data_IF_361164516753
#
_entry.id   IF_361164516753
#
_cell.length_a   1.000
_cell.length_b   1.000
_cell.length_c   1.000
_cell.angle_alpha   90.00
_cell.angle_beta   90.00
_cell.angle_gamma   90.00
#
_symmetry.space_group_name_H-M   'P 1'
#
loop_
_entity.id
_entity.type
_entity.pdbx_description
1 polymer ?
#
# COMPACT_ATOMS: atom_id res chain seq x y z
N UNK A 1 -64.73 40.35 9.90
CA UNK A 1 -65.42 39.15 7.95
C UNK A 1 -65.01 41.09 7.45
N UNK A 2 -64.08 40.74 6.43
CA UNK A 2 -64.69 40.56 5.31
C UNK A 2 -63.79 39.03 4.65
N UNK A 3 -63.77 37.65 4.11
CA UNK A 3 -64.48 37.61 2.59
C UNK A 3 -63.45 36.76 1.83
N UNK A 4 -63.53 35.47 1.80
CA UNK A 4 -62.72 34.83 0.93
C UNK A 4 -63.61 34.28 -0.63
N UNK A 5 -63.01 34.95 -1.55
CA UNK A 5 -63.41 34.66 -2.59
C UNK A 5 -62.76 33.92 -3.58
N UNK A 6 -62.78 32.39 -4.21
CA UNK A 6 -61.81 31.86 -4.78
C UNK A 6 -62.36 32.36 -6.18
N UNK A 7 -61.67 31.54 -7.22
CA UNK A 7 -61.81 31.57 -8.80
C UNK A 7 -61.62 32.13 -9.99
N UNK A 8 -60.68 31.77 -10.65
CA UNK A 8 -60.42 31.38 -11.93
C UNK A 8 -60.58 31.72 -13.14
N UNK A 9 -60.19 32.35 -14.10
CA UNK A 9 -60.20 31.56 -15.39
C UNK A 9 -59.59 32.57 -16.80
N UNK A 10 -58.85 31.76 -17.74
CA UNK A 10 -58.18 32.61 -19.11
C UNK A 10 -57.78 33.40 -19.62
N UNK A 11 -56.42 33.08 -20.10
CA UNK A 11 -56.09 32.74 -21.57
C UNK A 11 -56.33 34.13 -22.61
N UNK A 12 -54.59 34.70 -23.13
CA UNK A 12 -54.48 34.95 -24.77
C UNK A 12 -53.43 34.98 -24.37
N UNK A 13 -53.21 34.55 -25.97
CA UNK A 13 -52.54 34.44 -27.27
C UNK A 13 -50.42 34.91 -27.01
N UNK A 14 -50.30 34.03 -28.46
CA UNK A 14 -48.60 34.27 -28.63
C UNK A 14 -49.22 34.72 -30.07
N UNK A 15 -48.25 34.96 -30.77
CA UNK A 15 -46.39 35.44 -31.51
C UNK A 15 -46.21 36.44 -32.02
N UNK A 16 -44.84 36.43 -32.48
CA UNK A 16 -44.74 35.71 -33.86
C UNK A 16 -43.09 35.58 -34.20
N UNK A 17 -42.17 34.80 -34.45
CA UNK A 17 -41.01 34.59 -35.28
C UNK A 17 -39.75 34.30 -35.09
N UNK A 18 -39.26 33.49 -35.30
CA UNK A 18 -37.93 32.52 -35.66
C UNK A 18 -36.41 32.34 -35.53
N UNK A 19 -35.66 31.18 -35.85
CA UNK A 19 -34.32 30.81 -35.45
C UNK A 19 -33.16 31.27 -35.97
N UNK A 20 -31.86 30.44 -35.65
CA UNK A 20 -31.37 28.92 -34.88
C UNK A 20 -30.44 28.99 -34.52
N UNK A 21 -29.81 28.42 -33.78
CA UNK A 21 -28.35 27.78 -33.15
C UNK A 21 -28.60 26.68 -32.70
N UNK A 22 -27.72 25.79 -33.56
CA UNK A 22 -27.74 24.36 -33.01
C UNK A 22 -26.11 24.54 -32.28
N UNK A 23 -26.68 23.38 -31.07
CA UNK A 23 -25.43 22.99 -30.70
C UNK A 23 -25.75 21.51 -30.27
N UNK A 24 -24.70 20.86 -30.83
CA UNK A 24 -24.04 19.80 -30.46
C UNK A 24 -24.09 18.81 -29.52
N UNK A 25 -25.49 17.95 -29.96
CA UNK A 25 -25.22 16.54 -28.37
C UNK A 25 -23.83 16.17 -29.26
N UNK A 26 -22.92 16.41 -28.36
CA UNK A 26 -21.35 15.47 -28.25
C UNK A 26 -21.93 14.34 -27.42
N UNK A 27 -22.01 13.43 -28.25
CA UNK A 27 -22.37 11.83 -27.06
C UNK A 27 -20.97 11.71 -26.59
N UNK A 28 -21.22 11.75 -25.51
CA UNK A 28 -19.72 11.60 -24.11
C UNK A 28 -19.48 9.50 -24.75
N UNK A 29 -18.75 9.39 -25.28
CA UNK A 29 -17.86 8.45 -25.30
C UNK A 29 -17.72 7.83 -24.24
N UNK A 30 -18.22 6.34 -24.39
CA UNK A 30 -17.80 5.50 -23.33
C UNK A 30 -16.35 5.07 -23.88
N UNK A 31 -15.37 5.62 -23.23
CA UNK A 31 -13.86 5.70 -23.37
C UNK A 31 -13.70 3.88 -22.86
N UNK A 32 -13.56 3.25 -24.19
CA UNK A 32 -13.14 2.08 -23.47
C UNK A 32 -11.44 1.97 -23.28
N UNK A 33 -11.09 1.19 -22.37
CA UNK A 33 -9.37 0.92 -22.15
C UNK A 33 -9.10 1.86 -20.75
N UNK A 34 -9.57 2.33 -20.01
CA UNK A 34 -8.68 2.39 -18.22
C UNK A 34 -9.81 1.80 -17.51
N UNK A 35 -10.51 0.60 -17.47
CA UNK A 35 -11.15 -0.07 -16.43
C UNK A 35 -9.92 -1.20 -15.76
N UNK A 36 -8.75 -1.72 -16.29
CA UNK A 36 -7.66 -2.53 -16.11
C UNK A 36 -6.83 -2.16 -15.51
N UNK A 37 -6.37 -0.97 -15.39
CA UNK A 37 -4.91 -0.67 -14.18
C UNK A 37 -5.88 0.19 -13.37
N UNK A 38 -6.94 0.17 -13.30
CA UNK A 38 -7.95 0.58 -11.74
C UNK A 38 -8.43 -0.37 -10.86
N UNK A 39 -8.64 -1.40 -12.04
CA UNK A 39 -8.82 -2.75 -10.69
C UNK A 39 -7.60 -3.51 -10.61
N UNK A 40 -6.41 -3.32 -11.40
CA UNK A 40 -5.26 -3.49 -10.39
C UNK A 40 -4.72 -2.58 -9.23
N UNK A 41 -4.73 -1.56 -9.17
CA UNK A 41 -5.14 -0.83 -8.21
C UNK A 41 -5.57 -1.17 -6.37
N UNK A 42 -6.95 -2.03 -6.76
CA UNK A 42 -7.60 -2.26 -5.63
C UNK A 42 -6.98 -3.51 -5.27
N UNK A 43 -5.79 -4.81 -6.02
CA UNK A 43 -5.31 -5.60 -5.64
C UNK A 43 -4.40 -5.89 -5.05
N UNK A 44 -3.79 -6.37 -3.78
CA UNK A 44 -2.35 -6.41 -3.46
C UNK A 44 -1.64 -7.26 -4.20
N UNK A 45 -0.45 -6.93 -3.98
CA UNK A 45 0.92 -7.79 -5.15
C UNK A 45 0.61 -9.03 -4.62
N UNK A 46 -0.01 -9.84 -5.60
CA UNK A 46 0.16 -11.40 -5.60
C UNK A 46 1.77 -12.45 -5.13
N UNK A 47 2.76 -11.70 -5.24
CA UNK A 47 3.85 -11.86 -4.15
C UNK A 47 3.74 -11.86 -2.61
N UNK A 48 2.78 -10.96 -2.09
CA UNK A 48 2.77 -10.79 -1.19
C UNK A 48 1.52 -11.69 -0.63
N UNK A 49 0.37 -11.94 -1.19
CA UNK A 49 -0.81 -12.69 -0.71
C UNK A 49 -0.14 -14.55 -1.35
N UNK A 50 0.90 -15.02 -2.22
CA UNK A 50 1.55 -16.14 -2.13
C UNK A 50 2.66 -16.47 -1.11
N UNK A 51 2.91 -15.01 -0.50
CA UNK A 51 4.20 -15.54 0.38
C UNK A 51 3.48 -16.00 1.46
N UNK A 52 2.46 -15.43 2.41
CA UNK A 52 1.14 -15.78 3.60
C UNK A 52 0.46 -16.73 2.75
N UNK A 53 0.01 -17.53 1.74
CA UNK A 53 -0.72 -18.44 1.67
C UNK A 53 0.20 -19.88 2.02
N UNK A 54 1.51 -19.34 1.59
CA UNK A 54 2.66 -20.42 2.07
C UNK A 54 3.11 -20.87 3.17
N UNK A 55 3.08 -19.51 4.39
CA UNK A 55 2.62 -20.03 5.64
C UNK A 55 2.22 -20.85 6.51
N UNK A 56 0.82 -21.29 5.43
CA UNK A 56 -0.55 -22.29 6.08
C UNK A 56 0.28 -23.43 5.10
N UNK A 57 0.64 -23.88 4.25
CA UNK A 57 1.35 -25.10 3.83
C UNK A 57 2.71 -25.99 4.54
N UNK A 58 3.10 -27.17 4.24
CA UNK A 58 4.37 -27.48 4.13
C UNK A 58 5.05 -27.02 3.72
N UNK A 59 6.55 -27.48 3.78
CA UNK A 59 7.78 -26.69 3.07
C UNK A 59 7.52 -27.11 1.94
N UNK A 60 7.41 -28.14 1.15
CA UNK A 60 6.85 -28.57 -0.19
C UNK A 60 5.69 -28.10 -0.75
N UNK A 61 4.69 -27.85 -0.42
CA UNK A 61 3.76 -27.64 -1.02
C UNK A 61 3.60 -26.63 -1.79
N UNK A 62 2.68 -26.90 -2.97
CA UNK A 62 2.78 -25.75 -4.10
C UNK A 62 1.27 -25.76 -4.18
N UNK A 63 1.03 -23.86 -4.57
CA UNK A 63 0.10 -23.35 -4.87
C UNK A 63 -0.53 -22.93 -6.53
N UNK A 64 -1.64 -23.52 -6.57
CA UNK A 64 -1.94 -23.13 -7.79
C UNK A 64 -2.11 -21.62 -8.61
N UNK A 65 -2.34 -21.36 -9.78
CA UNK A 65 -2.36 -19.59 -10.00
C UNK A 65 -3.35 -19.58 -9.60
N UNK A 66 -4.56 -19.95 -10.40
CA UNK A 66 -6.00 -20.13 -9.73
C UNK A 66 -6.38 -19.92 -8.04
N UNK A 67 -5.98 -20.55 -7.30
CA UNK A 67 -5.94 -20.05 -5.64
C UNK A 67 -5.40 -19.29 -5.35
N UNK A 68 -4.10 -18.56 -6.05
CA UNK A 68 -3.98 -17.35 -5.64
C UNK A 68 -4.89 -16.30 -6.26
N UNK A 69 -5.34 -15.99 -7.67
CA UNK A 69 -6.13 -15.16 -8.15
C UNK A 69 -7.07 -14.99 -7.32
N UNK A 70 -7.86 -16.22 -6.86
CA UNK A 70 -8.88 -16.14 -6.15
C UNK A 70 -8.85 -15.61 -4.46
N UNK A 71 -7.90 -15.97 -4.05
CA UNK A 71 -7.06 -15.89 -2.91
C UNK A 71 -6.91 -13.60 -2.89
N UNK A 72 -6.68 -13.09 -3.98
CA UNK A 72 -6.66 -12.00 -3.93
C UNK A 72 -7.44 -11.74 -4.12
N UNK A 73 -8.41 -11.50 -4.49
CA UNK A 73 -10.23 -11.00 -5.22
C UNK A 73 -10.37 -11.03 -3.81
N UNK A 74 -10.47 -12.57 -2.49
CA UNK A 74 -11.04 -12.45 -1.78
C UNK A 74 -10.49 -11.54 -0.23
N UNK A 75 -9.39 -11.57 -0.66
CA UNK A 75 -8.47 -10.63 0.46
C UNK A 75 -9.31 -8.52 0.12
N UNK A 76 -9.45 -8.54 -1.44
CA UNK A 76 -9.71 -7.23 -1.48
C UNK A 76 -11.18 -7.00 -0.84
N UNK A 77 -11.96 -8.39 -1.09
CA UNK A 77 -13.72 -8.29 -0.98
C UNK A 77 -13.45 -8.12 0.74
N UNK A 78 -12.99 -9.25 1.65
CA UNK A 78 -12.55 -8.73 2.93
C UNK A 78 -11.98 -7.42 3.36
N UNK A 79 -11.10 -6.56 2.65
CA UNK A 79 -11.21 -4.98 2.94
C UNK A 79 -12.22 -4.25 3.03
N UNK A 80 -13.07 -4.65 1.93
CA UNK A 80 -14.33 -3.94 1.76
C UNK A 80 -14.96 -4.02 2.85
N UNK A 81 -15.68 -5.38 3.13
CA UNK A 81 -16.15 -5.63 4.06
C UNK A 81 -16.22 -5.61 5.12
N UNK A 82 -14.54 -5.13 6.03
CA UNK A 82 -14.34 -5.17 7.41
C UNK A 82 -14.77 -3.61 7.05
N UNK A 83 -13.77 -2.46 6.36
CA UNK A 83 -13.85 -1.27 6.25
C UNK A 83 -15.37 -0.45 6.34
N UNK A 84 -16.52 -1.67 5.32
CA UNK A 84 -17.96 -1.00 5.16
C UNK A 84 -18.73 -1.18 6.38
N UNK A 85 -18.59 -2.00 7.45
CA UNK A 85 -19.09 -2.38 8.79
C UNK A 85 -18.51 -1.28 9.67
N UNK A 86 -16.99 -1.03 9.62
CA UNK A 86 -16.57 -0.36 10.60
C UNK A 86 -16.80 1.28 10.20
N UNK A 87 -17.44 1.72 8.78
CA UNK A 87 -17.48 2.70 8.22
C UNK A 87 -18.96 3.12 8.98
N UNK A 88 -20.29 2.00 8.62
CA UNK A 88 -20.98 2.01 9.19
C UNK A 88 -21.59 2.75 10.70
N UNK A 89 -20.39 1.97 11.49
CA UNK A 89 -20.32 2.51 12.52
C UNK A 89 -20.12 3.94 13.36
N UNK A 90 -18.83 4.19 12.46
CA UNK A 90 -18.54 5.39 12.63
C UNK A 90 -19.15 6.90 12.24
N UNK A 91 -20.44 6.00 11.49
CA UNK A 91 -21.46 7.30 10.33
C UNK A 91 -22.12 7.30 11.40
N UNK A 92 -23.04 6.38 12.09
CA UNK A 92 -23.92 5.56 13.36
C UNK A 92 -23.26 7.08 14.17
N UNK A 93 -21.96 7.20 14.87
CA UNK A 93 -21.11 8.25 15.76
C UNK A 93 -21.10 9.49 15.62
N UNK A 94 -22.08 9.89 14.11
CA UNK A 94 -21.45 10.83 13.61
C UNK A 94 -19.75 11.53 13.33
N UNK A 95 -19.40 10.60 13.24
CA UNK A 95 -17.64 10.62 13.10
C UNK A 95 -17.54 10.76 11.67
N UNK A 96 -16.08 11.56 11.02
CA UNK A 96 -16.02 11.46 9.87
C UNK A 96 -14.58 10.62 9.14
N UNK A 97 -14.28 10.04 10.44
CA UNK A 97 -13.07 9.30 10.55
C UNK A 97 -13.20 7.89 11.27
N UNK A 98 -12.71 6.89 10.51
CA UNK A 98 -12.47 5.51 10.71
C UNK A 98 -11.50 5.44 11.90
N UNK A 99 -11.81 4.99 12.76
CA UNK A 99 -10.33 4.66 14.35
C UNK A 99 -10.12 3.22 14.02
N UNK A 100 -8.63 2.74 15.36
CA UNK A 100 -8.77 1.34 15.50
C UNK A 100 -9.78 0.55 16.27
N UNK A 101 -10.57 1.46 17.21
CA UNK A 101 -11.81 1.04 17.88
C UNK A 101 -13.15 0.41 17.14
N UNK A 102 -13.27 1.38 15.74
CA UNK A 102 -14.47 0.86 15.24
C UNK A 102 -14.24 -0.61 13.88
N UNK A 103 -12.71 -0.97 14.07
CA UNK A 103 -12.42 -2.28 13.41
C UNK A 103 -12.49 -3.13 14.44
N UNK A 104 -11.76 -2.80 15.76
CA UNK A 104 -12.06 -3.78 16.21
C UNK A 104 -13.29 -4.61 16.67
N UNK A 105 -14.61 -3.23 16.39
CA UNK A 105 -15.88 -3.70 17.08
C UNK A 105 -16.67 -4.35 15.70
N UNK A 106 -16.46 -3.90 14.71
CA UNK A 106 -16.27 -4.65 13.48
C UNK A 106 -15.84 -6.03 13.33
N UNK A 107 -14.34 -6.28 13.67
CA UNK A 107 -14.06 -7.87 13.36
C UNK A 107 -15.56 -8.70 14.23
N UNK A 108 -15.36 -7.69 15.61
CA UNK A 108 -16.42 -8.45 16.50
C UNK A 108 -17.90 -9.55 15.59
N UNK A 109 -18.44 -8.00 15.02
CA UNK A 109 -20.02 -7.82 14.75
C UNK A 109 -20.10 -8.74 13.30
N UNK A 110 -18.70 -8.72 13.17
CA UNK A 110 -18.94 -9.99 11.81
C UNK A 110 -18.05 -11.66 12.05
N UNK A 111 -17.97 -11.74 13.02
CA UNK A 111 -17.67 -13.15 13.95
C UNK A 111 -16.21 -13.40 13.72
N UNK A 112 -15.54 -12.49 13.72
CA UNK A 112 -13.83 -12.42 13.35
C UNK A 112 -13.33 -12.33 14.61
N UNK A 113 -13.46 -12.45 16.06
CA UNK A 113 -13.43 -12.50 17.49
C UNK A 113 -11.85 -13.12 18.11
N UNK A 114 -11.76 -13.94 17.29
CA UNK A 114 -10.30 -14.96 17.22
C UNK A 114 -9.37 -13.60 17.36
N UNK A 115 -9.52 -12.68 16.19
CA UNK A 115 -8.46 -11.82 15.63
C UNK A 115 -8.38 -10.37 16.74
N UNK A 116 -9.62 -10.61 17.65
CA UNK A 116 -9.41 -9.24 18.35
C UNK A 116 -8.43 -9.29 19.60
N UNK A 117 -8.01 -9.99 20.09
CA UNK A 117 -6.87 -9.93 21.13
C UNK A 117 -5.93 -9.54 20.53
N UNK A 118 -5.23 -10.29 19.29
CA UNK A 118 -4.21 -9.94 18.33
C UNK A 118 -3.93 -8.28 18.21
N UNK A 119 -5.48 -8.30 17.31
CA UNK A 119 -5.54 -6.82 16.85
C UNK A 119 -5.54 -5.47 17.92
N UNK A 120 -5.73 -5.63 19.27
CA UNK A 120 -5.38 -4.86 20.63
C UNK A 120 -4.28 -4.78 21.08
N UNK A 121 -3.44 -5.97 21.21
CA UNK A 121 -2.03 -5.87 21.12
C UNK A 121 -1.30 -5.34 20.04
N UNK A 122 -1.27 -5.16 19.03
CA UNK A 122 -0.80 -4.55 18.02
C UNK A 122 -1.34 -2.46 17.69
N UNK A 123 -2.45 -2.82 18.22
CA UNK A 123 -2.94 -1.32 17.98
C UNK A 123 -2.06 -0.80 19.20
N UNK A 124 -2.23 -1.18 20.47
CA UNK A 124 -1.82 -0.38 21.81
C UNK A 124 -0.11 0.26 21.23
N UNK A 125 0.52 -1.10 20.74
CA UNK A 125 1.72 -1.08 19.98
C UNK A 125 2.19 0.42 19.03
N UNK A 126 0.82 0.22 18.41
CA UNK A 126 0.91 1.11 17.33
C UNK A 126 0.97 2.34 18.01
N UNK A 127 0.09 2.57 18.85
CA UNK A 127 0.00 3.76 19.18
C UNK A 127 0.98 4.54 20.77
N UNK A 128 1.71 3.47 20.86
CA UNK A 128 2.91 4.13 21.82
C UNK A 128 4.55 4.12 20.60
N UNK A 129 4.65 3.65 19.25
CA UNK A 129 5.39 4.00 18.44
C UNK A 129 5.24 5.61 17.64
N UNK A 130 3.81 5.76 17.61
CA UNK A 130 3.32 7.25 17.14
C UNK A 130 3.86 7.89 18.58
N UNK A 131 3.24 7.83 19.56
CA UNK A 131 4.07 8.91 20.35
C UNK A 131 5.55 8.97 21.04
N UNK A 132 6.45 7.98 20.51
CA UNK A 132 7.51 8.20 20.31
C UNK A 132 8.39 8.82 18.87
N UNK A 133 7.64 8.85 18.13
CA UNK A 133 8.10 8.98 16.30
C UNK A 133 7.90 10.95 16.12
N UNK A 134 7.72 11.45 17.70
CA UNK A 134 7.81 13.17 17.74
C UNK A 134 9.05 13.33 18.12
N UNK A 135 9.95 12.29 18.22
CA UNK A 135 11.59 12.53 18.96
C UNK A 135 12.39 11.95 18.00
N UNK A 136 11.88 11.19 17.06
CA UNK A 136 13.34 10.77 15.90
C UNK A 136 13.31 11.48 14.24
N UNK A 137 13.27 12.49 14.60
CA UNK A 137 13.63 13.74 12.96
C UNK A 137 15.26 14.22 13.56
N UNK A 138 16.11 12.87 13.35
CA UNK A 138 17.47 13.99 13.45
C UNK A 138 18.36 12.42 12.85
N UNK A 139 18.83 13.07 11.38
CA UNK A 139 19.79 12.35 10.42
C UNK A 139 21.20 11.86 11.36
N UNK A 140 21.36 10.89 11.08
CA UNK A 140 22.90 9.86 11.71
C UNK A 140 23.70 9.36 10.80
N UNK A 141 23.86 9.70 9.51
CA UNK A 141 24.64 9.21 8.57
C UNK A 141 25.87 9.98 8.57
N UNK A 142 26.74 9.50 9.29
CA UNK A 142 28.07 9.83 10.36
C UNK A 142 29.21 8.78 9.86
N UNK A 143 30.08 8.79 8.90
CA UNK A 143 30.97 7.54 8.37
C UNK A 143 32.28 7.48 9.59
N UNK A 144 32.89 6.48 9.83
CA UNK A 144 34.51 6.33 10.30
C UNK A 144 34.87 7.42 11.48
N UNK A 145 35.62 6.92 12.59
CA UNK A 145 36.96 6.01 12.06
C UNK A 145 37.24 5.08 13.63
N UNK A 146 38.31 4.31 13.21
CA UNK A 146 38.94 2.94 14.15
C UNK A 146 39.80 2.95 15.44
N UNK A 147 40.12 2.15 15.89
CA UNK A 147 41.07 1.35 16.65
C UNK A 147 40.80 0.58 18.02
N UNK A 148 41.72 -0.71 18.40
CA UNK A 148 41.85 -1.24 19.03
C UNK A 148 41.46 -2.72 19.01
N UNK A 149 42.07 -3.60 18.16
CA UNK A 149 43.37 -4.37 18.98
C UNK A 149 43.09 -5.40 19.81
N UNK A 150 42.51 -6.63 19.33
CA UNK A 150 42.74 -8.28 20.01
C UNK A 150 44.09 -8.53 20.19
N UNK A 151 44.82 -9.37 20.45
CA UNK A 151 45.87 -10.03 20.89
C UNK A 151 45.45 -11.49 20.66
N UNK A 152 46.17 -12.31 19.50
CA UNK A 152 45.76 -13.62 18.81
C UNK A 152 47.08 -14.35 18.75
N UNK A 153 47.62 -14.93 19.20
CA UNK A 153 49.18 -15.94 19.36
C UNK A 153 48.94 -16.55 17.94
N UNK A 154 49.13 -17.00 16.78
CA UNK A 154 50.67 -17.33 16.08
C UNK A 154 50.31 -18.36 15.67
N UNK A 155 50.49 -18.42 14.05
CA UNK A 155 51.20 -19.55 13.65
C UNK A 155 51.57 -19.48 11.93
N UNK A 156 52.64 -19.29 11.62
CA UNK A 156 53.28 -20.01 10.04
C UNK A 156 52.89 -18.96 9.03
N UNK A 157 53.23 -17.65 8.86
CA UNK A 157 54.57 -17.03 7.65
C UNK A 157 54.36 -18.18 6.14
N UNK A 158 54.56 -17.44 5.12
CA UNK A 158 55.49 -17.76 4.19
C UNK A 158 55.02 -15.58 3.62
N UNK A 159 56.03 -14.97 3.26
CA UNK A 159 56.41 -13.68 2.17
C UNK A 159 56.29 -14.18 1.18
N UNK A 160 55.80 -13.67 0.28
CA UNK A 160 56.41 -12.45 -0.92
C UNK A 160 55.65 -11.66 -1.78
N UNK A 161 55.98 -10.36 -2.37
CA UNK A 161 55.50 -9.54 -3.31
C UNK A 161 54.31 -9.18 -3.30
N UNK A 162 53.90 -7.92 -3.36
CA UNK A 162 52.86 -7.37 -3.84
C UNK A 162 52.30 -7.33 -4.87
N UNK A 163 51.21 -7.84 -5.43
CA UNK A 163 50.24 -7.47 -6.40
C UNK A 163 48.48 -7.78 -6.09
N UNK A 164 47.78 -6.97 -5.97
CA UNK A 164 46.12 -7.06 -5.40
C UNK A 164 45.58 -7.99 -6.87
N UNK A 165 45.11 -8.96 -6.66
CA UNK A 165 43.95 -9.90 -7.70
C UNK A 165 43.22 -9.94 -7.76
N UNK A 166 42.54 -9.53 -9.03
CA UNK A 166 41.27 -9.34 -8.70
C UNK A 166 40.66 -10.25 -9.74
N UNK A 167 39.58 -11.31 -9.19
CA UNK A 167 38.60 -12.19 -10.14
C UNK A 167 37.68 -12.19 -10.34
N UNK A 168 37.47 -11.98 -12.56
CA UNK A 168 36.22 -11.71 -13.00
C UNK A 168 35.80 -12.82 -12.99
N UNK A 169 34.11 -12.88 -13.00
CA UNK A 169 33.02 -13.91 -13.83
C UNK A 169 33.25 -14.85 -14.27
N UNK A 170 34.51 -14.43 -15.35
CA UNK A 170 35.06 -15.36 -16.24
C UNK A 170 36.36 -16.35 -15.94
N UNK A 171 36.75 -16.32 -15.11
CA UNK A 171 37.67 -17.27 -14.35
C UNK A 171 39.26 -16.94 -15.02
N UNK A 172 39.57 -15.46 -15.67
CA UNK A 172 40.85 -15.93 -16.35
C UNK A 172 41.46 -14.33 -15.46
N UNK A 173 42.81 -14.88 -14.87
CA UNK A 173 43.78 -14.26 -14.37
C UNK A 173 44.30 -12.90 -14.93
N UNK A 174 44.37 -11.71 -14.56
CA UNK A 174 44.73 -10.73 -14.92
C UNK A 174 45.72 -10.02 -13.90
N UNK A 175 47.12 -9.87 -14.49
CA UNK A 175 48.23 -8.77 -13.60
C UNK A 175 48.20 -7.52 -13.84
N UNK A 176 47.93 -6.84 -13.67
CA UNK A 176 48.11 -5.06 -13.31
C UNK A 176 49.33 -4.62 -12.69
N UNK A 177 50.29 -4.24 -13.74
CA UNK A 177 51.39 -3.63 -13.30
C UNK A 177 51.45 -1.90 -12.31
N UNK A 178 51.18 -2.45 -10.87
CA UNK A 178 51.56 -1.28 -10.03
C UNK A 178 52.24 0.09 -10.73
N UNK A 179 52.05 1.17 -10.99
CA UNK A 179 52.45 2.59 -11.89
C UNK A 179 53.16 2.79 -10.30
N UNK A 180 54.83 2.72 -10.35
CA UNK A 180 55.34 3.28 -9.27
C UNK A 180 55.33 5.16 -9.49
N UNK A 181 55.23 5.98 -9.22
CA UNK A 181 55.07 7.23 -9.19
C UNK A 181 56.64 7.30 -9.18
N UNK A 182 57.70 7.95 -9.83
CA UNK A 182 59.27 8.59 -9.69
C UNK A 182 59.38 9.34 -9.21
N UNK A 183 60.14 10.14 -8.13
CA UNK A 183 60.30 11.06 -7.62
C UNK A 183 59.72 12.90 -8.29
#
# INVERSE_FOLDING_TARGET
MPDLGLHNLADMAEPPTSPPGGSHESGGEQSPITGGAREQDRFLPIANISRIMKKALPANGKIAKDAKDTVQECVSEFISFVTSEASDKCQKEKRKTINGDDLLWAMATLGFEEYIDPLKSYLTRYRECDAKGSSRGGDESAKRDAVGAMPGQNSQQYMQSGALTYINTQGQHLIIPSMQNNE
#
